data_IF_604452013426
#
_entry.id   IF_604452013426
#
_cell.length_a   1.000
_cell.length_b   1.000
_cell.length_c   1.000
_cell.angle_alpha   90.00
_cell.angle_beta   90.00
_cell.angle_gamma   90.00
#
_symmetry.space_group_name_H-M   'P 1'
#
loop_
_entity.id
_entity.type
_entity.pdbx_description
1 polymer ?
#
# COMPACT_ATOMS: atom_id res chain seq x y z
N UNK A 1 8.83 -16.63 -5.50
CA UNK A 1 7.45 -16.92 -6.95
C UNK A 1 6.61 -15.28 -7.06
N UNK A 2 6.77 -15.51 -8.18
CA UNK A 2 5.18 -13.87 -8.52
C UNK A 2 3.83 -14.17 -7.84
N UNK A 3 3.60 -15.50 -8.40
CA UNK A 3 2.21 -15.97 -8.31
C UNK A 3 1.69 -15.99 -6.66
N UNK A 4 2.52 -16.50 -5.86
CA UNK A 4 2.55 -16.72 -4.66
C UNK A 4 2.34 -15.01 -3.89
N UNK A 5 3.45 -14.18 -4.23
CA UNK A 5 3.21 -12.69 -3.61
C UNK A 5 2.08 -11.89 -4.58
N UNK A 6 1.45 -12.42 -5.44
CA UNK A 6 -0.03 -11.93 -6.38
C UNK A 6 -0.68 -12.47 -5.40
N UNK A 7 -0.59 -13.63 -4.88
CA UNK A 7 -2.34 -14.16 -4.34
C UNK A 7 -1.84 -13.84 -2.93
N UNK A 8 -0.88 -13.65 -2.07
CA UNK A 8 -0.43 -13.21 -0.75
C UNK A 8 -1.12 -11.77 -0.57
N UNK A 9 -0.65 -10.55 -1.92
CA UNK A 9 -1.36 -9.11 -1.48
C UNK A 9 -2.59 -9.11 -1.90
N UNK A 10 -3.15 -9.99 -2.99
CA UNK A 10 -4.28 -9.72 -3.95
C UNK A 10 -5.34 -10.41 -2.89
N UNK A 11 -5.34 -11.67 -2.39
CA UNK A 11 -6.60 -11.69 -1.66
C UNK A 11 -6.40 -12.27 -0.22
N UNK A 12 -5.49 -12.69 0.00
CA UNK A 12 -5.08 -13.61 1.16
C UNK A 12 -5.16 -12.58 2.51
N UNK A 13 -4.27 -11.42 2.71
CA UNK A 13 -4.59 -9.88 3.06
C UNK A 13 -5.67 -10.01 3.66
N UNK A 14 -6.66 -9.92 2.62
CA UNK A 14 -7.75 -9.60 2.56
C UNK A 14 -8.90 -10.66 2.67
N UNK A 15 -8.74 -11.53 2.83
CA UNK A 15 -9.17 -12.63 3.58
C UNK A 15 -9.77 -12.34 5.46
N UNK A 16 -8.26 -11.59 5.44
CA UNK A 16 -8.04 -11.33 7.03
C UNK A 16 -9.16 -10.13 7.33
N UNK A 17 -9.09 -9.05 7.07
CA UNK A 17 -10.00 -7.86 6.87
C UNK A 17 -11.65 -8.15 6.19
N UNK A 18 -11.86 -9.13 5.52
CA UNK A 18 -13.05 -9.29 5.54
C UNK A 18 -13.69 -10.30 6.18
N UNK A 19 -12.64 -11.39 7.08
CA UNK A 19 -13.02 -11.56 8.32
C UNK A 19 -13.36 -11.18 9.54
N UNK A 20 -12.58 -10.18 9.55
CA UNK A 20 -13.10 -9.12 10.92
C UNK A 20 -14.16 -8.39 10.58
N UNK A 21 -14.86 -7.70 9.64
CA UNK A 21 -16.01 -7.59 8.60
C UNK A 21 -17.30 -8.19 9.04
N UNK A 22 -17.12 -9.45 9.21
CA UNK A 22 -17.82 -10.74 8.99
C UNK A 22 -17.81 -10.74 11.24
N UNK A 23 -17.34 -11.32 11.56
CA UNK A 23 -17.37 -11.34 12.74
C UNK A 23 -17.66 -9.94 13.83
N UNK A 24 -16.97 -9.02 13.31
CA UNK A 24 -17.65 -7.85 13.77
C UNK A 24 -19.20 -7.31 13.97
N UNK A 25 -19.89 -8.13 12.84
CA UNK A 25 -21.51 -7.92 12.70
C UNK A 25 -22.21 -9.08 13.73
N UNK A 26 -21.50 -10.01 14.35
CA UNK A 26 -21.64 -10.91 15.45
C UNK A 26 -21.70 -10.43 16.95
N UNK A 27 -20.58 -9.22 16.94
CA UNK A 27 -20.44 -8.69 18.17
C UNK A 27 -21.41 -7.45 18.03
N UNK A 28 -22.37 -7.40 19.31
CA UNK A 28 -23.63 -5.92 18.48
C UNK A 28 -22.85 -4.90 19.96
N UNK A 29 -22.14 -5.30 20.80
CA UNK A 29 -21.85 -4.24 22.07
C UNK A 29 -20.25 -4.07 21.62
N UNK A 30 -19.95 -2.17 21.96
CA UNK A 30 -18.67 -1.95 21.63
C UNK A 30 -17.75 -2.58 22.66
N UNK A 31 -16.74 -3.21 22.43
CA UNK A 31 -15.75 -3.94 23.26
C UNK A 31 -14.64 -3.48 23.39
N UNK A 32 -14.48 -3.01 25.17
CA UNK A 32 -13.34 -2.03 25.48
C UNK A 32 -11.73 -2.44 24.45
N UNK A 33 -11.97 -3.33 23.97
CA UNK A 33 -10.42 -3.71 23.33
C UNK A 33 -10.70 -2.91 21.98
N UNK A 34 -11.77 -2.38 21.36
CA UNK A 34 -11.54 -1.38 20.05
C UNK A 34 -10.78 -0.86 19.97
N UNK A 35 -11.09 0.44 21.26
CA UNK A 35 -9.84 1.40 21.39
C UNK A 35 -8.13 1.09 21.55
N UNK A 36 -7.97 -0.05 21.99
CA UNK A 36 -6.52 -0.36 21.69
C UNK A 36 -5.71 -1.17 20.37
N UNK A 37 -6.63 -2.08 20.02
CA UNK A 37 -6.48 -2.31 18.58
C UNK A 37 -6.48 -0.94 17.36
N UNK A 38 -7.72 -0.26 17.87
CA UNK A 38 -7.36 1.06 16.34
C UNK A 38 -6.18 1.65 16.98
N UNK A 39 -5.61 2.46 18.14
CA UNK A 39 -4.68 2.68 18.18
C UNK A 39 -2.98 2.14 18.03
N UNK A 40 -3.29 1.01 17.44
CA UNK A 40 -2.36 -0.02 17.56
C UNK A 40 -1.82 -0.43 16.06
N UNK A 41 -3.10 -0.17 15.44
CA UNK A 41 -3.32 -0.34 13.80
C UNK A 41 -2.97 0.95 13.26
N UNK A 42 -3.67 1.98 13.93
CA UNK A 42 -2.74 3.49 13.30
C UNK A 42 -1.56 3.99 13.57
N UNK A 43 -0.93 3.58 14.95
CA UNK A 43 0.38 3.51 15.19
C UNK A 43 1.47 2.71 14.34
N UNK A 44 0.99 1.45 14.11
CA UNK A 44 1.48 -0.01 12.92
C UNK A 44 1.50 1.06 11.62
N UNK A 45 0.41 1.59 10.85
CA UNK A 45 0.16 2.16 9.36
C UNK A 45 1.70 2.80 9.34
N UNK A 46 1.62 3.90 10.36
CA UNK A 46 2.71 5.04 10.45
C UNK A 46 4.24 4.55 10.67
N UNK A 47 4.16 3.29 11.31
CA UNK A 47 5.34 2.81 11.70
C UNK A 47 5.84 2.23 10.10
N UNK A 48 5.18 1.47 9.61
CA UNK A 48 5.19 0.75 8.14
C UNK A 48 5.03 1.55 7.15
N UNK A 49 4.95 2.89 6.97
CA UNK A 49 5.18 3.46 6.40
C UNK A 49 6.36 4.61 6.02
N UNK A 50 6.81 4.56 7.27
CA UNK A 50 8.15 4.99 8.01
C UNK A 50 9.45 3.81 7.55
N UNK A 51 8.99 2.87 7.75
CA UNK A 51 10.22 1.88 7.53
C UNK A 51 10.49 1.38 5.58
N UNK A 52 9.15 1.30 4.85
CA UNK A 52 9.18 1.71 3.23
C UNK A 52 9.73 2.42 3.01
N UNK A 53 10.53 3.83 3.87
CA UNK A 53 11.15 4.79 3.30
C UNK A 53 12.84 4.63 2.98
N UNK A 54 13.37 3.69 3.92
CA UNK A 54 14.55 3.01 4.28
C UNK A 54 14.70 2.03 3.71
N UNK A 55 13.74 1.52 2.86
CA UNK A 55 13.43 -0.32 2.48
C UNK A 55 14.57 0.16 1.08
N UNK A 56 15.61 -1.09 0.82
CA UNK A 56 16.51 -0.65 -0.05
C UNK A 56 15.76 -2.17 -1.06
N UNK A 57 15.55 -3.24 -1.16
CA UNK A 57 14.42 -3.85 -1.74
C UNK A 57 13.36 -3.92 -2.05
N UNK A 58 12.98 -3.54 -3.33
CA UNK A 58 11.66 -3.24 -4.23
C UNK A 58 10.74 -3.88 -3.95
N UNK A 59 10.53 -5.55 -3.68
CA UNK A 59 10.02 -6.33 -3.21
C UNK A 59 9.29 -6.29 -1.95
N UNK A 60 10.33 -6.23 -0.65
CA UNK A 60 10.00 -5.76 0.31
C UNK A 60 9.46 -4.26 0.82
N UNK A 61 9.78 -3.49 0.37
CA UNK A 61 8.54 -2.27 0.08
C UNK A 61 7.67 -2.16 -0.14
N UNK A 62 6.96 -3.15 -1.40
CA UNK A 62 5.66 -3.33 -1.89
C UNK A 62 5.10 -3.60 -0.44
N UNK A 63 5.80 -4.71 -0.28
CA UNK A 63 5.24 -5.90 1.44
C UNK A 63 4.93 -4.71 2.35
N UNK A 64 6.12 -4.11 2.65
CA UNK A 64 5.49 -2.93 3.55
C UNK A 64 4.65 -2.01 3.53
N UNK A 65 4.46 -1.40 2.23
CA UNK A 65 4.05 -0.90 1.78
C UNK A 65 2.34 -1.18 2.21
N UNK A 66 1.80 -2.39 1.84
CA UNK A 66 1.15 -3.07 1.91
C UNK A 66 0.24 -3.67 3.45
N UNK A 67 1.13 -3.89 4.29
CA UNK A 67 0.93 -3.46 6.01
C UNK A 67 0.53 -2.07 5.62
N UNK A 68 0.85 -0.80 5.88
CA UNK A 68 0.24 0.43 6.18
C UNK A 68 -1.13 0.85 5.59
N UNK A 69 -1.51 0.05 4.36
CA UNK A 69 -3.13 0.71 3.93
C UNK A 69 -3.50 -0.74 4.42
N UNK A 70 -3.43 -2.06 4.74
CA UNK A 70 -3.99 -2.71 5.27
C UNK A 70 -4.03 -2.53 6.83
N UNK A 71 -3.57 -2.01 7.55
CA UNK A 71 -3.96 -1.60 8.93
C UNK A 71 -4.61 -0.44 9.13
N UNK A 72 -5.08 0.49 7.70
CA UNK A 72 -6.10 1.39 7.78
C UNK A 72 -7.31 0.48 7.65
N UNK A 73 -7.30 -0.40 7.01
CA UNK A 73 -8.66 -1.72 6.59
C UNK A 73 -8.98 -1.92 8.51
N UNK A 74 -7.98 -2.62 8.97
CA UNK A 74 -8.10 -2.91 10.57
C UNK A 74 -8.61 -1.94 11.39
N UNK A 75 -7.87 -0.52 11.41
CA UNK A 75 -8.76 0.19 12.04
C UNK A 75 -9.94 0.66 11.71
N UNK A 76 -10.71 0.54 10.29
CA UNK A 76 -11.74 0.76 10.16
C UNK A 76 -12.68 -0.16 10.49
N UNK A 77 -12.70 -1.07 10.29
CA UNK A 77 -13.42 -2.67 9.82
C UNK A 77 -13.66 -2.50 11.75
N UNK A 78 -13.32 -1.90 12.66
CA UNK A 78 -13.66 -2.24 13.95
C UNK A 78 -14.29 -0.84 14.50
N UNK A 79 -14.54 0.07 13.71
CA UNK A 79 -15.43 1.43 13.79
C UNK A 79 -17.06 1.19 13.54
N UNK A 80 -17.28 -0.10 12.66
CA UNK A 80 -18.52 -0.53 12.10
C UNK A 80 -19.52 0.32 11.97
N UNK A 81 -19.15 1.59 11.40
CA UNK A 81 -19.94 2.70 10.94
C UNK A 81 -19.92 2.36 9.65
N UNK A 82 -20.89 2.59 8.17
CA UNK A 82 -21.80 2.33 6.88
C UNK A 82 -20.01 3.12 5.94
N UNK A 83 -19.90 4.16 6.34
CA UNK A 83 -18.88 4.84 5.85
C UNK A 83 -17.54 4.03 5.81
N UNK A 84 -16.88 3.46 7.41
CA UNK A 84 -15.91 2.76 7.85
C UNK A 84 -16.13 0.71 6.82
N UNK A 85 -17.03 0.67 6.72
CA UNK A 85 -17.68 -0.26 5.90
C UNK A 85 -17.13 -0.58 4.70
N UNK A 86 -17.36 0.65 3.71
CA UNK A 86 -17.83 0.60 2.58
C UNK A 86 -16.21 1.02 2.02
N UNK A 87 -15.50 2.12 3.09
CA UNK A 87 -14.35 2.32 2.94
C UNK A 87 -13.28 1.39 3.06
N UNK A 88 -13.06 0.77 3.69
CA UNK A 88 -12.77 -0.55 4.06
C UNK A 88 -12.61 -1.94 2.85
N UNK A 89 -14.07 -1.97 2.46
CA UNK A 89 -14.69 -2.66 1.39
C UNK A 89 -13.66 -2.44 0.08
N UNK A 90 -13.76 -1.20 -0.10
CA UNK A 90 -13.29 -0.13 -1.67
C UNK A 90 -11.91 -0.48 -1.24
N UNK A 91 -11.47 -0.04 -0.29
CA UNK A 91 -9.92 0.22 -0.19
C UNK A 91 -9.15 -1.51 -0.20
N UNK A 92 -9.77 -2.39 0.17
CA UNK A 92 -9.41 -4.04 0.34
C UNK A 92 -9.19 -4.26 -1.18
N UNK A 93 -10.20 -3.73 -2.53
CA UNK A 93 -10.43 -4.34 -3.54
C UNK A 93 -9.32 -3.38 -4.29
N UNK A 94 -9.17 -1.89 -4.51
CA UNK A 94 -8.30 -0.63 -4.92
C UNK A 94 -6.96 -1.43 -4.46
N UNK A 95 -6.44 -1.73 -3.24
CA UNK A 95 -5.43 -1.94 -2.89
C UNK A 95 -4.59 -3.45 -3.56
N UNK A 96 -5.38 -4.64 -3.50
CA UNK A 96 -5.48 -5.69 -3.93
C UNK A 96 -5.10 -5.81 -5.45
N UNK A 97 -5.77 -4.73 -6.55
CA UNK A 97 -5.07 -4.63 -7.82
C UNK A 97 -4.02 -3.88 -8.02
N UNK A 98 -3.49 -2.53 -7.35
CA UNK A 98 -2.32 -2.19 -7.35
C UNK A 98 -1.53 -3.08 -6.51
N UNK A 99 -1.42 -3.38 -5.82
CA UNK A 99 -0.51 -4.02 -5.23
C UNK A 99 -0.17 -5.48 -6.18
N UNK A 100 -1.02 -6.47 -6.84
CA UNK A 100 -0.43 -7.09 -7.43
C UNK A 100 -0.15 -6.62 -8.55
N UNK A 101 -0.50 -5.47 -9.35
CA UNK A 101 -0.01 -5.01 -10.86
C UNK A 101 1.62 -4.62 -10.06
N UNK A 102 2.24 -3.86 -8.99
CA UNK A 102 3.05 -3.98 -8.23
C UNK A 102 4.65 -4.83 -8.00
N UNK A 103 3.96 -5.68 -7.40
CA UNK A 103 4.48 -7.04 -8.06
C UNK A 103 4.99 -7.83 -9.12
N UNK A 104 4.12 -7.56 -9.93
CA UNK A 104 4.13 -7.54 -11.21
C UNK A 104 5.50 -6.76 -11.99
N UNK A 105 5.20 -5.63 -11.92
CA UNK A 105 6.32 -4.50 -12.56
C UNK A 105 7.65 -5.21 -11.80
N UNK A 106 7.75 -5.30 -10.59
CA UNK A 106 9.14 -5.55 -9.65
C UNK A 106 9.78 -7.15 -9.88
N UNK A 107 8.70 -7.89 -10.68
CA UNK A 107 8.91 -9.08 -11.16
C UNK A 107 9.98 -8.92 -12.96
N UNK A 108 8.85 -8.29 -13.26
CA UNK A 108 9.57 -8.13 -14.85
C UNK A 108 10.90 -7.54 -14.45
N UNK A 109 11.27 -6.42 -13.73
CA UNK A 109 12.76 -6.45 -13.42
C UNK A 109 13.94 -6.86 -12.92
N UNK A 110 13.56 -7.80 -11.93
CA UNK A 110 14.01 -9.22 -11.59
C UNK A 110 14.22 -9.80 -12.07
N UNK A 111 13.35 -10.40 -13.17
CA UNK A 111 13.65 -10.92 -14.47
C UNK A 111 14.79 -11.08 -15.33
N UNK A 112 14.89 -9.50 -15.63
CA UNK A 112 15.84 -9.49 -16.47
C UNK A 112 17.38 -8.63 -15.62
N UNK A 113 17.39 -8.30 -14.19
CA UNK A 113 18.59 -8.11 -13.67
C UNK A 113 19.19 -9.16 -12.12
N UNK A 114 17.89 -10.09 -12.08
CA UNK A 114 18.32 -11.00 -10.88
C UNK A 114 18.41 -10.42 -10.00
N UNK A 115 18.41 -8.96 -9.89
CA UNK A 115 18.62 -8.60 -8.69
C UNK A 115 17.19 -7.88 -7.74
N UNK A 116 17.22 -7.51 -6.56
CA UNK A 116 16.42 -6.83 -6.20
C UNK A 116 16.37 -5.19 -5.54
N UNK A 117 17.57 -5.23 -5.50
CA UNK A 117 18.16 -3.92 -4.91
C UNK A 117 17.69 -2.86 -5.84
N UNK A 118 16.91 -1.45 -5.39
CA UNK A 118 16.52 -0.84 -5.68
C UNK A 118 17.75 0.55 -6.61
N UNK A 119 18.95 0.31 -5.95
CA UNK A 119 19.63 1.43 -6.49
C UNK A 119 20.36 0.69 -7.59
N UNK A 120 20.74 -0.65 -8.17
CA UNK A 120 20.99 -0.79 -8.85
C UNK A 120 19.56 -0.82 -10.26
N UNK A 121 18.77 -0.93 -9.80
CA UNK A 121 17.68 -0.38 -10.90
C UNK A 121 17.02 0.99 -11.42
N UNK A 122 18.22 1.54 -11.35
CA UNK A 122 17.99 2.85 -11.41
C UNK A 122 17.86 3.23 -12.81
N UNK A 123 16.83 4.35 -13.40
CA UNK A 123 17.05 4.80 -14.31
C UNK A 123 16.25 4.24 -15.36
N UNK A 124 14.85 2.67 -15.01
CA UNK A 124 14.56 1.98 -15.94
C UNK A 124 13.62 2.36 -17.05
N UNK A 125 12.94 3.86 -16.48
CA UNK A 125 12.17 4.40 -17.19
C UNK A 125 13.29 4.66 -18.49
N UNK A 126 14.54 5.30 -18.80
CA UNK A 126 14.96 5.49 -20.02
C UNK A 126 15.12 4.08 -20.81
N UNK A 127 15.69 3.03 -20.16
CA UNK A 127 15.39 1.56 -20.49
C UNK A 127 14.40 1.22 -21.25
N UNK A 128 12.93 1.47 -20.46
CA UNK A 128 11.91 0.27 -20.72
C UNK A 128 10.90 1.30 -20.67
N UNK A 129 10.60 2.75 -21.52
CA UNK A 129 9.57 3.67 -21.17
C UNK A 129 8.22 3.42 -21.32
N UNK A 130 7.38 2.11 -21.69
CA UNK A 130 6.34 1.47 -21.62
C UNK A 130 6.40 0.98 -20.17
N UNK A 131 7.60 0.34 -19.59
CA UNK A 131 6.85 -0.14 -18.42
C UNK A 131 7.52 1.00 -17.23
N UNK A 132 7.94 1.87 -17.61
CA UNK A 132 8.18 3.24 -16.92
C UNK A 132 6.95 4.01 -16.88
N UNK A 133 5.85 3.82 -17.51
CA UNK A 133 4.83 4.26 -17.71
C UNK A 133 3.40 3.69 -16.64
N UNK A 134 3.73 2.22 -16.94
CA UNK A 134 3.40 1.62 -15.92
C UNK A 134 3.21 1.48 -14.48
N UNK A 135 4.88 1.80 -13.97
CA UNK A 135 5.16 1.96 -13.18
C UNK A 135 4.64 3.43 -12.60
N UNK A 136 4.85 4.37 -13.12
CA UNK A 136 4.39 5.47 -13.17
C UNK A 136 2.96 5.64 -12.29
N UNK A 137 1.65 5.28 -13.10
CA UNK A 137 0.17 4.63 -12.94
C UNK A 137 0.28 4.15 -11.47
N UNK A 138 1.09 2.76 -11.35
CA UNK A 138 0.53 2.02 -10.05
C UNK A 138 1.16 2.71 -8.94
N UNK A 139 2.07 3.72 -9.37
CA UNK A 139 2.73 4.26 -8.13
C UNK A 139 1.32 5.31 -7.99
N UNK A 140 1.22 5.91 -8.86
CA UNK A 140 -0.18 6.80 -8.86
C UNK A 140 -0.76 6.58 -7.85
N UNK A 141 -1.66 5.30 -8.42
CA UNK A 141 -2.69 4.14 -7.49
C UNK A 141 -2.20 4.49 -6.11
N UNK A 142 -1.34 3.90 -5.99
CA UNK A 142 -1.16 3.63 -4.71
C UNK A 142 -1.27 4.78 -4.04
N UNK A 143 -0.57 5.92 -4.34
CA UNK A 143 -0.15 7.20 -3.48
C UNK A 143 -1.81 7.71 -3.22
N UNK A 144 -2.74 7.12 -3.52
CA UNK A 144 -4.18 7.51 -3.21
C UNK A 144 -4.55 8.81 -4.36
N UNK A 145 -3.90 9.39 -5.27
CA UNK A 145 -4.42 10.62 -5.93
C UNK A 145 -6.03 10.24 -6.25
N UNK A 146 -6.54 11.80 -6.01
CA UNK A 146 -8.00 12.18 -6.68
C UNK A 146 -7.65 11.65 -8.37
N UNK A 147 -9.09 10.95 -9.12
CA UNK A 147 -10.00 10.82 -8.63
C UNK A 147 -9.97 8.63 -8.53
N UNK A 148 -8.96 8.30 -7.67
CA UNK A 148 -8.40 6.75 -7.98
C UNK A 148 -9.80 5.99 -6.79
N UNK A 149 -10.17 4.54 -6.74
CA UNK A 149 -10.53 4.10 -5.62
C UNK A 149 -10.35 4.05 -5.00
N UNK A 150 -8.44 3.93 -4.55
CA UNK A 150 -7.74 3.96 -3.43
C UNK A 150 -8.34 5.06 -2.40
N UNK A 151 -8.07 6.44 -3.13
CA UNK A 151 -8.28 7.88 -2.95
C UNK A 151 -9.80 7.71 -1.93
N UNK A 152 -10.86 7.41 -2.71
CA UNK A 152 -12.19 7.21 -2.58
C UNK A 152 -12.15 6.49 -0.93
N UNK A 153 -11.62 5.22 -1.21
CA UNK A 153 -11.46 4.34 0.02
C UNK A 153 -10.52 4.76 1.47
N UNK A 154 -9.49 5.69 1.16
CA UNK A 154 -8.80 6.27 2.39
C UNK A 154 -10.01 7.48 2.58
N UNK A 155 -10.71 8.20 1.96
CA UNK A 155 -11.34 9.04 2.58
C UNK A 155 -12.45 8.25 3.39
N UNK A 156 -13.61 7.75 2.61
CA UNK A 156 -14.40 7.49 3.81
C UNK A 156 -13.77 6.21 4.90
N UNK A 157 -12.99 6.24 5.14
CA UNK A 157 -11.81 5.49 6.32
C UNK A 157 -11.70 6.97 7.12
N UNK A 158 -11.55 7.89 6.67
CA UNK A 158 -10.88 9.12 7.03
C UNK A 158 -12.55 9.95 7.48
N UNK A 159 -13.43 9.87 7.24
CA UNK A 159 -14.73 10.25 7.58
C UNK A 159 -15.13 9.48 8.99
N UNK A 160 -15.07 7.93 8.86
CA UNK A 160 -15.40 7.23 9.99
C UNK A 160 -14.42 7.73 10.69
N UNK A 161 -13.37 7.84 11.00
CA UNK A 161 -12.61 7.61 12.24
C UNK A 161 -12.77 9.15 12.57
N UNK A 162 -13.45 10.74 11.75
CA UNK A 162 -12.96 11.43 12.81
C UNK A 162 -14.25 11.44 13.84
N UNK A 163 -15.42 10.80 12.93
CA UNK A 163 -17.00 10.95 13.26
C UNK A 163 -16.24 9.85 15.04
N UNK A 164 -15.59 8.97 15.14
CA UNK A 164 -15.12 8.34 16.34
C UNK A 164 -14.38 8.81 16.98
N UNK A 165 -13.23 9.36 16.83
CA UNK A 165 -12.61 10.32 17.51
C UNK A 165 -11.83 11.59 16.79
N UNK A 166 -11.64 12.56 17.15
CA UNK A 166 -10.99 14.13 15.86
C UNK A 166 -9.52 13.61 16.41
N UNK A 167 -9.06 12.96 17.28
CA UNK A 167 -7.47 13.03 17.06
C UNK A 167 -6.92 11.83 16.78
N UNK A 168 -7.54 11.11 16.26
CA UNK A 168 -7.06 9.82 14.92
C UNK A 168 -6.84 10.29 13.83
N UNK A 169 -7.43 11.51 13.62
CA UNK A 169 -7.18 11.95 12.19
C UNK A 169 -5.30 12.32 12.18
N UNK A 170 -4.95 12.82 13.18
CA UNK A 170 -3.48 13.41 13.28
C UNK A 170 -2.38 12.07 12.63
N UNK A 171 -2.65 10.55 13.06
CA UNK A 171 -1.86 9.72 13.17
C UNK A 171 -2.70 9.15 11.38
N UNK A 172 -3.97 9.25 11.18
CA UNK A 172 -4.15 8.82 10.13
C UNK A 172 -3.45 10.01 8.48
N UNK A 173 -3.63 11.30 9.08
CA UNK A 173 -3.13 11.74 8.18
C UNK A 173 -1.35 11.60 8.05
N UNK A 174 -0.79 11.31 9.39
CA UNK A 174 0.63 11.21 9.01
C UNK A 174 0.75 10.09 8.26
N UNK A 175 -0.25 8.88 8.69
CA UNK A 175 0.19 7.77 7.44
C UNK A 175 0.17 8.06 5.75
N UNK A 176 -0.75 8.73 5.79
CA UNK A 176 -0.86 8.87 4.17
C UNK A 176 0.36 9.96 3.74
N UNK A 177 0.83 11.04 4.66
CA UNK A 177 1.71 11.97 4.28
C UNK A 177 3.01 10.89 4.07
N UNK A 178 3.11 9.86 4.81
CA UNK A 178 3.94 9.07 4.65
C UNK A 178 3.71 7.64 3.25
N UNK A 179 2.56 7.72 3.16
CA UNK A 179 2.69 6.77 1.82
C UNK A 179 2.70 7.64 0.84
N UNK A 180 2.24 8.52 0.70
CA UNK A 180 2.78 9.18 -0.80
C UNK A 180 4.13 9.73 -0.54
N UNK A 181 5.13 9.90 0.17
CA UNK A 181 6.65 10.36 0.55
C UNK A 181 7.68 8.57 -0.06
N UNK A 182 7.01 7.26 0.66
CA UNK A 182 7.60 6.28 0.00
C UNK A 182 7.55 6.25 -1.32
N UNK A 183 6.37 6.26 -1.81
CA UNK A 183 5.67 6.16 -3.17
C UNK A 183 5.94 6.57 -4.22
N UNK A 184 6.41 8.11 -3.67
CA UNK A 184 7.05 8.71 -5.03
C UNK A 184 8.89 8.60 -4.46
N UNK A 185 9.15 7.99 -3.31
CA UNK A 185 10.75 7.36 -3.33
C UNK A 185 10.94 6.27 -4.11
N UNK A 186 9.90 5.45 -3.83
CA UNK A 186 9.94 4.43 -4.73
C UNK A 186 10.31 4.20 -6.25
N UNK A 187 9.46 5.67 -6.95
CA UNK A 187 9.19 6.05 -8.27
C UNK A 187 10.40 6.81 -8.83
N UNK A 188 11.20 7.29 -7.79
CA UNK A 188 12.10 8.18 -7.81
C UNK A 188 13.42 7.85 -8.05
N UNK A 189 13.56 6.84 -7.14
CA UNK A 189 14.70 5.85 -6.76
C UNK A 189 14.85 4.77 -7.63
N UNK A 190 14.25 4.20 -8.75
CA UNK A 190 14.23 3.31 -9.70
C UNK A 190 13.71 3.91 -10.83
N UNK A 191 12.87 4.63 -11.31
CA UNK A 191 13.00 5.16 -12.69
C UNK A 191 13.60 6.37 -13.04
N UNK A 192 13.93 7.37 -12.33
CA UNK A 192 14.73 8.94 -12.89
C UNK A 192 16.19 9.16 -12.71
N UNK A 193 16.60 8.19 -11.87
CA UNK A 193 18.13 8.43 -11.74
C UNK A 193 18.61 8.19 -12.87
N UNK A 194 20.39 8.29 -13.21
CA UNK A 194 20.40 7.95 -14.16
C UNK A 194 21.06 6.78 -14.52
N UNK A 195 20.68 6.16 -15.68
CA UNK A 195 20.92 4.74 -16.05
C UNK A 195 21.98 4.27 -15.43
N UNK A 196 21.76 3.22 -14.48
CA UNK A 196 23.03 1.99 -14.14
C UNK A 196 23.86 1.86 -14.61
N UNK A 197 24.79 1.66 -14.77
CA UNK A 197 25.65 0.64 -15.67
C UNK A 197 25.42 -1.18 -16.07
N UNK A 198 24.47 -1.31 -15.07
CA UNK A 198 24.40 -2.68 -14.68
C UNK A 198 23.44 -2.85 -16.14
N UNK A 199 22.49 -1.89 -15.83
CA UNK A 199 20.92 -1.85 -16.99
C UNK A 199 21.73 -1.60 -18.65
N UNK A 200 22.86 -0.96 -18.80
CA UNK A 200 23.23 -1.17 -20.09
C UNK A 200 23.67 -1.87 -21.02
N UNK A 201 24.07 -3.30 -20.21
CA UNK A 201 24.52 -4.73 -20.64
C UNK A 201 22.87 -5.21 -21.04
N UNK A 202 21.83 -5.09 -20.39
CA UNK A 202 20.94 -5.96 -20.44
C UNK A 202 20.00 -5.68 -21.74
N UNK A 203 19.58 -6.90 -22.79
CA UNK A 203 18.96 -6.34 -24.21
C UNK A 203 17.85 -6.12 -24.19
N UNK A 204 17.07 -5.07 -25.19
CA UNK A 204 15.74 -4.58 -24.53
C UNK A 204 14.66 -5.55 -24.51
#
# INVERSE_FOLDING_TARGET
PIAGSMILAGTLLKLGGYGLLRMASLIDTPHPLTTPVVTFALSGTVAAALLCIRQTDLKALIAFSSVSHMGLVVAASLMKSPWSVSGAMLMMISHGLVSSAMFCLANSLYERTNTRTMLVLQGSLIAFPLAGAWWLISTALNMALPPTPNFLGELFIFMSMFGWSPYSIILAGLGVTFTTTYSLFLFWSSQRKALSPFLKSTPP
#
